data_IF_909699757076
#
_entry.id   IF_909699757076
#
_cell.length_a   1.000
_cell.length_b   1.000
_cell.length_c   1.000
_cell.angle_alpha   90.00
_cell.angle_beta   90.00
_cell.angle_gamma   90.00
#
_symmetry.space_group_name_H-M   'P 1'
#
loop_
_entity.id
_entity.type
_entity.pdbx_description
1 polymer ?
#
# COMPACT_ATOMS: atom_id res chain seq x y z
N UNK A 1 0.51 30.72 33.14
CA UNK A 1 0.17 29.68 32.82
C UNK A 1 0.54 28.60 33.60
N UNK A 2 -0.53 28.09 34.47
CA UNK A 2 -0.29 27.34 35.41
C UNK A 2 0.35 25.81 34.92
N UNK A 3 1.83 25.17 34.81
CA UNK A 3 2.20 24.00 35.15
C UNK A 3 1.67 22.97 34.30
N UNK A 4 0.26 22.40 35.63
CA UNK A 4 -0.98 21.47 35.50
C UNK A 4 -1.39 21.95 34.13
N UNK A 5 -2.08 23.18 33.84
CA UNK A 5 -2.40 23.04 32.18
C UNK A 5 -1.13 22.58 31.21
N UNK A 6 -0.32 23.19 30.95
CA UNK A 6 1.00 22.82 30.22
C UNK A 6 0.81 21.33 30.27
N UNK A 7 1.25 20.70 30.86
CA UNK A 7 1.38 19.33 31.31
C UNK A 7 0.51 18.52 30.75
N UNK A 8 -1.18 19.00 30.70
CA UNK A 8 -2.41 17.92 30.60
C UNK A 8 -2.43 18.18 28.77
N UNK A 9 -2.03 19.16 28.87
CA UNK A 9 -1.95 19.83 27.23
C UNK A 9 -0.87 18.80 26.35
N UNK A 10 0.40 18.89 26.54
CA UNK A 10 1.16 17.77 26.19
C UNK A 10 0.82 16.07 26.19
N UNK A 11 -0.03 15.88 27.22
CA UNK A 11 -0.15 14.39 27.15
C UNK A 11 -1.57 14.25 26.27
N UNK A 12 -2.72 15.47 26.04
CA UNK A 12 -3.30 15.10 25.12
C UNK A 12 -2.97 15.09 23.53
N UNK A 13 -2.46 16.20 23.37
CA UNK A 13 -1.17 15.65 22.09
C UNK A 13 -0.45 14.63 21.83
N UNK A 14 -0.20 14.11 22.86
CA UNK A 14 0.85 12.57 22.53
C UNK A 14 0.15 11.30 22.27
N UNK A 15 -1.23 11.22 22.78
CA UNK A 15 -2.43 10.18 22.77
C UNK A 15 -3.33 10.43 21.46
N UNK A 16 -3.71 11.46 20.99
CA UNK A 16 -4.53 11.83 19.83
C UNK A 16 -4.08 11.02 18.64
N UNK A 17 -3.09 11.76 18.21
CA UNK A 17 -2.38 10.57 16.96
C UNK A 17 -2.25 9.16 16.53
N UNK A 18 -2.31 8.80 17.95
CA UNK A 18 -1.22 7.32 18.08
C UNK A 18 -2.78 6.43 18.05
N UNK A 19 -4.12 6.67 17.71
CA UNK A 19 -5.21 5.80 17.75
C UNK A 19 -6.33 5.64 16.83
N UNK A 20 -5.25 6.10 15.60
CA UNK A 20 -6.67 6.58 14.14
C UNK A 20 -5.56 5.66 13.67
N UNK A 21 -4.76 4.72 13.62
CA UNK A 21 -3.85 3.63 13.13
C UNK A 21 -4.97 2.79 12.20
N UNK A 22 -4.57 1.72 11.47
CA UNK A 22 -5.02 1.18 10.41
C UNK A 22 -5.94 -0.26 11.17
N UNK A 23 -7.19 0.13 11.46
CA UNK A 23 -8.45 -0.66 12.06
C UNK A 23 -8.77 -1.92 11.72
N UNK A 24 -9.33 -3.00 12.46
CA UNK A 24 -9.89 -3.91 12.08
C UNK A 24 -10.83 -3.90 10.84
N UNK A 25 -11.50 -2.82 11.06
CA UNK A 25 -12.72 -2.29 9.90
C UNK A 25 -12.10 -2.06 8.56
N UNK A 26 -10.80 -1.20 8.23
CA UNK A 26 -10.21 -0.81 7.74
C UNK A 26 -9.65 -2.13 6.70
N UNK A 27 -8.92 -2.83 7.93
CA UNK A 27 -7.99 -4.14 7.18
C UNK A 27 -9.59 -5.14 6.58
N UNK A 28 -10.54 -5.07 6.94
CA UNK A 28 -11.76 -6.69 6.57
C UNK A 28 -12.29 -5.43 5.13
N UNK A 29 -12.45 -4.39 4.98
CA UNK A 29 -12.41 -3.66 3.99
C UNK A 29 -11.31 -3.99 2.63
N UNK A 30 -9.96 -3.55 2.82
CA UNK A 30 -9.03 -4.18 1.95
C UNK A 30 -9.01 -5.56 1.94
N UNK A 31 -9.18 -6.21 2.63
CA UNK A 31 -9.56 -7.69 1.98
C UNK A 31 -10.33 -7.69 1.21
N UNK A 32 -11.92 -7.14 1.44
CA UNK A 32 -12.56 -7.51 0.85
C UNK A 32 -12.31 -7.02 -0.89
N UNK A 33 -11.29 -5.77 -0.74
CA UNK A 33 -11.59 -5.08 -1.86
C UNK A 33 -9.86 -5.66 -2.94
N UNK A 34 -9.03 -6.22 -2.02
CA UNK A 34 -8.12 -6.94 -3.22
C UNK A 34 -8.62 -8.12 -3.85
N UNK A 35 -9.53 -9.09 -3.21
CA UNK A 35 -10.60 -9.95 -3.95
C UNK A 35 -11.28 -9.47 -4.81
N UNK A 36 -12.33 -8.49 -4.75
CA UNK A 36 -12.37 -7.80 -6.31
C UNK A 36 -11.49 -7.14 -6.97
N UNK A 37 -10.33 -6.79 -6.77
CA UNK A 37 -9.64 -5.93 -7.92
C UNK A 37 -8.78 -7.57 -8.74
N UNK A 38 -8.53 -8.70 -7.80
CA UNK A 38 -8.10 -9.61 -8.29
C UNK A 38 -9.10 -10.13 -9.61
N UNK A 39 -10.56 -10.57 -8.82
CA UNK A 39 -11.66 -11.01 -9.36
C UNK A 39 -12.26 -10.51 -10.83
N UNK A 40 -11.80 -8.98 -10.47
CA UNK A 40 -12.73 -8.17 -12.11
C UNK A 40 -11.30 -7.77 -12.71
N UNK A 41 -10.11 -8.25 -12.50
CA UNK A 41 -9.05 -7.74 -13.45
C UNK A 41 -8.32 -8.90 -14.74
N UNK A 42 -9.27 -9.12 -15.31
CA UNK A 42 -9.36 -10.46 -16.37
C UNK A 42 -8.41 -10.57 -17.37
N UNK A 43 -8.52 -8.91 -17.90
CA UNK A 43 -7.21 -8.78 -19.25
C UNK A 43 -6.23 -7.86 -18.46
N UNK A 44 -5.07 -8.03 -19.47
CA UNK A 44 -4.08 -6.76 -19.54
C UNK A 44 -3.94 -6.10 -18.86
N UNK A 45 -4.90 -5.27 -19.84
CA UNK A 45 -5.29 -3.72 -19.61
C UNK A 45 -5.70 -3.42 -18.43
N UNK A 46 -6.95 -3.97 -17.64
CA UNK A 46 -7.38 -4.22 -16.62
C UNK A 46 -6.57 -4.38 -15.00
N UNK A 47 -5.50 -5.28 -15.72
CA UNK A 47 -4.50 -5.75 -14.27
C UNK A 47 -3.77 -4.56 -14.14
N UNK A 48 -2.99 -4.35 -15.25
CA UNK A 48 -2.09 -3.03 -15.39
C UNK A 48 -2.56 -1.65 -14.66
N UNK A 49 -4.33 -1.36 -15.14
CA UNK A 49 -4.79 -0.26 -14.42
C UNK A 49 -5.04 -0.17 -12.96
N UNK A 50 -5.22 -1.48 -12.70
CA UNK A 50 -5.59 -2.03 -11.14
C UNK A 50 -4.12 -1.86 -10.22
N UNK A 51 -2.94 -1.90 -10.63
CA UNK A 51 -1.64 -2.05 -9.87
C UNK A 51 -1.62 -0.90 -8.84
N UNK A 52 -1.84 0.39 -9.06
CA UNK A 52 -2.02 1.49 -8.57
C UNK A 52 -3.14 1.11 -6.87
N UNK A 53 -3.91 1.18 -7.46
CA UNK A 53 -4.72 0.50 -6.43
C UNK A 53 -4.20 -0.75 -5.24
N UNK A 54 -3.58 -1.62 -5.85
CA UNK A 54 -3.18 -2.76 -4.91
C UNK A 54 -1.93 -1.98 -4.18
N UNK A 55 -1.10 -1.08 -4.51
CA UNK A 55 0.12 -0.31 -3.85
C UNK A 55 -0.52 0.77 -2.70
N UNK A 56 -1.30 0.95 -3.12
CA UNK A 56 -2.27 1.99 -2.10
C UNK A 56 -2.59 1.19 -0.99
N UNK A 57 -3.43 0.07 -1.02
CA UNK A 57 -3.82 -0.72 -0.13
C UNK A 57 -2.67 -1.26 0.35
N UNK A 58 -1.21 -1.55 -0.35
CA UNK A 58 0.03 -2.02 0.55
C UNK A 58 0.34 -1.02 1.65
N UNK A 59 0.31 0.13 0.72
CA UNK A 59 0.59 1.46 1.96
C UNK A 59 -0.50 1.53 2.99
N UNK A 60 -1.83 0.96 3.08
CA UNK A 60 -2.23 1.75 3.88
C UNK A 60 -1.97 0.45 5.24
N UNK A 61 -1.96 -0.80 4.60
CA UNK A 61 -1.97 -2.25 5.63
C UNK A 61 -0.01 -1.88 6.12
N UNK A 62 1.03 -0.95 5.37
CA UNK A 62 2.49 -1.12 5.87
C UNK A 62 2.46 -0.93 7.46
N UNK A 63 1.68 -0.07 8.20
CA UNK A 63 2.33 0.45 9.21
C UNK A 63 1.20 -0.97 10.36
N UNK A 64 0.62 -1.99 9.87
CA UNK A 64 0.30 -3.47 10.46
C UNK A 64 1.15 -4.63 10.61
N UNK A 65 2.04 -4.48 9.51
CA UNK A 65 2.38 -6.21 9.12
C UNK A 65 3.81 -5.84 9.38
N UNK A 66 4.22 -6.74 9.95
CA UNK A 66 5.73 -7.35 10.73
C UNK A 66 6.78 -6.56 9.56
N UNK A 67 8.01 -6.94 10.05
CA UNK A 67 9.07 -6.38 9.53
C UNK A 67 9.26 -7.40 8.19
N UNK A 68 9.26 -8.98 8.59
CA UNK A 68 9.32 -9.90 7.74
C UNK A 68 8.44 -9.62 6.49
N UNK A 69 7.24 -9.84 6.77
CA UNK A 69 5.77 -9.39 5.64
C UNK A 69 6.43 -7.73 4.88
N UNK A 70 6.48 -6.81 5.52
CA UNK A 70 7.39 -5.55 5.20
C UNK A 70 8.05 -5.98 3.67
N UNK A 71 9.73 -6.77 4.27
CA UNK A 71 10.54 -6.76 3.62
C UNK A 71 10.32 -7.73 2.32
N UNK A 72 9.32 -8.74 2.66
CA UNK A 72 9.08 -9.77 1.14
C UNK A 72 8.38 -8.90 0.09
N UNK A 73 7.40 -7.83 0.70
CA UNK A 73 7.16 -7.11 -0.51
C UNK A 73 7.07 -6.64 -0.77
N UNK A 74 8.06 -5.32 -0.13
CA UNK A 74 9.15 -4.03 -0.25
C UNK A 74 9.84 -4.35 -1.61
N UNK A 75 10.93 -5.84 -1.34
CA UNK A 75 11.80 -6.33 -2.21
C UNK A 75 10.78 -6.23 -3.60
N UNK A 76 9.88 -7.00 -3.90
CA UNK A 76 9.04 -7.10 -5.39
C UNK A 76 8.77 -5.79 -5.39
N UNK A 77 7.88 -4.35 -4.61
CA UNK A 77 7.46 -3.78 -5.08
C UNK A 77 8.41 -3.11 -5.67
N UNK A 78 10.00 -3.00 -4.91
CA UNK A 78 10.96 -1.84 -5.23
C UNK A 78 11.06 -2.22 -6.89
N UNK A 79 11.57 -2.75 -7.45
CA UNK A 79 11.59 -2.88 -8.62
C UNK A 79 10.99 -2.71 -9.89
N UNK A 80 9.52 -2.51 -9.26
CA UNK A 80 8.89 -2.49 -10.47
C UNK A 80 7.79 -0.79 -10.29
N UNK A 81 8.29 -0.51 -9.39
CA UNK A 81 7.59 1.38 -8.90
C UNK A 81 8.75 2.30 -8.83
N UNK A 82 8.49 3.32 -8.82
CA UNK A 82 8.98 4.80 -8.52
C UNK A 82 8.98 5.41 -7.05
N UNK A 83 9.66 5.16 -6.12
CA UNK A 83 9.20 6.34 -5.04
C UNK A 83 8.34 7.62 -5.33
N UNK A 84 8.14 8.04 -4.50
CA UNK A 84 6.89 9.12 -4.52
C UNK A 84 7.03 9.92 -3.31
N UNK A 85 7.75 11.49 -4.12
CA UNK A 85 8.92 12.40 -3.01
C UNK A 85 7.65 13.28 -3.03
N UNK A 86 7.75 13.47 -1.49
CA UNK A 86 6.96 15.23 -1.42
C UNK A 86 7.92 15.77 -1.04
N UNK A 87 8.12 17.10 -1.35
CA UNK A 87 8.95 18.00 -1.09
C UNK A 87 10.70 17.79 -1.04
N UNK A 88 10.96 16.72 -1.81
CA UNK A 88 12.21 16.26 -1.97
C UNK A 88 12.22 14.85 -0.72
N UNK A 89 11.43 14.79 -0.49
CA UNK A 89 11.77 13.25 1.07
C UNK A 89 10.57 12.23 0.72
N UNK A 90 11.05 11.34 0.70
CA UNK A 90 10.31 10.08 0.27
C UNK A 90 9.09 9.90 1.61
N UNK A 91 8.15 9.88 0.56
CA UNK A 91 6.55 9.52 1.20
C UNK A 91 6.54 8.21 1.63
N UNK A 92 6.64 8.23 3.68
CA UNK A 92 6.40 7.07 4.01
C UNK A 92 5.39 6.01 3.14
N UNK A 93 5.73 5.07 2.48
CA UNK A 93 5.39 3.56 1.90
C UNK A 93 4.70 4.54 0.55
N UNK A 94 5.13 5.93 0.23
CA UNK A 94 4.57 6.23 -1.20
C UNK A 94 4.95 5.12 -2.26
N UNK A 95 4.60 4.36 -3.36
CA UNK A 95 5.09 3.98 -4.40
C UNK A 95 4.17 4.31 -5.41
N UNK A 96 4.53 4.74 -6.86
CA UNK A 96 4.20 4.88 -8.10
C UNK A 96 4.54 3.35 -8.82
N UNK A 97 3.89 3.08 -9.66
CA UNK A 97 3.64 2.09 -10.70
C UNK A 97 4.13 2.23 -12.17
N UNK A 98 5.47 1.67 -12.59
CA UNK A 98 6.20 2.43 -13.64
C UNK A 98 5.17 2.44 -15.00
N UNK A 99 4.32 1.91 -14.89
CA UNK A 99 3.23 1.34 -16.29
C UNK A 99 2.21 2.26 -16.03
N UNK A 100 2.12 3.09 -15.14
CA UNK A 100 0.74 3.74 -15.66
C UNK A 100 1.02 5.08 -16.63
N UNK A 101 -0.21 4.70 -17.63
CA UNK A 101 -0.10 6.06 -18.08
C UNK A 101 0.70 5.70 -19.58
N UNK A 102 1.24 4.45 -19.87
CA UNK A 102 2.75 4.54 -20.72
C UNK A 102 1.73 3.62 -21.64
N UNK A 103 2.12 3.98 -23.50
CA UNK A 103 2.48 2.70 -24.23
C UNK A 103 3.28 1.73 -24.12
N UNK A 104 3.01 0.30 -23.40
CA UNK A 104 3.58 -0.66 -23.01
C UNK A 104 3.43 -1.38 -24.39
N UNK A 105 4.91 -1.90 -24.93
CA UNK A 105 5.39 -3.04 -25.18
C UNK A 105 4.64 -4.25 -25.03
N UNK A 106 4.73 -5.29 -25.94
CA UNK A 106 4.02 -6.75 -25.99
C UNK A 106 4.93 -7.20 -24.19
N UNK A 107 5.98 -7.21 -24.31
CA UNK A 107 7.05 -7.40 -23.43
C UNK A 107 6.64 -6.84 -22.10
N UNK A 108 6.80 -5.52 -22.12
CA UNK A 108 6.76 -4.92 -20.86
C UNK A 108 5.33 -5.01 -19.86
N UNK A 109 4.09 -5.33 -20.96
CA UNK A 109 2.90 -5.51 -20.78
C UNK A 109 2.82 -6.96 -20.09
N UNK A 110 3.67 -7.88 -20.28
CA UNK A 110 3.61 -9.29 -19.55
C UNK A 110 4.75 -9.19 -18.54
N UNK A 111 5.15 -8.38 -17.85
CA UNK A 111 5.92 -7.76 -16.75
C UNK A 111 4.98 -7.63 -15.91
N UNK A 112 4.41 -6.06 -16.75
CA UNK A 112 3.37 -5.41 -15.54
C UNK A 112 2.53 -6.58 -15.24
N UNK A 113 1.84 -7.04 -15.87
CA UNK A 113 0.45 -8.51 -15.27
C UNK A 113 1.40 -9.35 -14.87
N UNK A 114 2.55 -9.71 -14.98
CA UNK A 114 3.19 -10.33 -13.77
C UNK A 114 3.65 -9.50 -12.34
N UNK A 115 3.69 -8.37 -12.24
CA UNK A 115 4.07 -7.37 -11.30
C UNK A 115 2.67 -7.53 -10.55
N UNK A 116 1.35 -7.08 -11.28
CA UNK A 116 0.20 -7.18 -10.70
C UNK A 116 -0.69 -8.93 -10.24
N UNK A 117 -0.43 -9.80 -10.86
CA UNK A 117 -0.59 -11.57 -10.18
C UNK A 117 0.07 -11.42 -8.57
N UNK A 118 1.67 -11.41 -9.08
CA UNK A 118 1.99 -11.29 -7.39
C UNK A 118 2.30 -10.33 -6.37
N UNK A 119 1.65 -9.13 -6.87
CA UNK A 119 1.54 -8.59 -5.62
C UNK A 119 0.08 -8.83 -5.30
N UNK A 120 -1.08 -8.81 -6.05
CA UNK A 120 -2.27 -9.61 -5.69
C UNK A 120 -2.37 -10.80 -5.08
N UNK A 121 -1.29 -11.70 -5.26
CA UNK A 121 -1.16 -13.25 -4.60
C UNK A 121 -0.85 -12.59 -3.37
N UNK A 122 0.10 -12.13 -2.87
CA UNK A 122 1.24 -11.67 -1.82
C UNK A 122 0.26 -10.75 -0.92
N UNK A 123 -0.37 -9.37 -1.51
CA UNK A 123 -1.57 -9.06 -0.54
C UNK A 123 -2.12 -10.09 -0.19
N UNK A 124 -3.58 -10.79 -0.81
CA UNK A 124 -4.25 -11.74 -0.49
C UNK A 124 -3.70 -12.60 0.52
N UNK A 125 -2.60 -13.23 0.21
CA UNK A 125 -1.95 -14.14 1.47
C UNK A 125 -1.83 -13.03 2.88
N UNK A 126 -2.29 -12.03 3.33
CA UNK A 126 -1.69 -11.30 4.19
C UNK A 126 -3.38 -11.38 5.13
N UNK A 127 -4.51 -11.74 4.61
CA UNK A 127 -5.64 -11.75 5.21
C UNK A 127 -5.96 -13.48 4.96
N UNK A 128 -5.57 -14.41 4.80
CA UNK A 128 -6.00 -15.74 5.17
C UNK A 128 -5.21 -16.45 6.10
N UNK A 129 -4.75 -15.76 7.40
CA UNK A 129 -4.31 -16.32 7.99
C UNK A 129 -4.87 -15.90 9.40
#
# INVERSE_FOLDING_TARGET
MNSATSLMCFALLLISPLCMGYTAEDREADSRRVAEIIKNSQDDNSKINSIQELLDIYKRLYPSLTPEERESIDNFVNEHTDEVLVDGVPSQGGRKTKFAGKILSEATKGVATGFFEELGSKLAGLFTG
#
